data_IF_377603196197
#
_entry.id   IF_377603196197
#
_cell.length_a   1.000
_cell.length_b   1.000
_cell.length_c   1.000
_cell.angle_alpha   90.00
_cell.angle_beta   90.00
_cell.angle_gamma   90.00
#
_symmetry.space_group_name_H-M   'P 1'
#
loop_
_entity.id
_entity.type
_entity.pdbx_description
1 polymer ?
#
# COMPACT_ATOMS: atom_id res chain seq x y z
N UNK A 1 10.89 23.18 -0.83
CA UNK A 1 10.77 24.78 -1.13
C UNK A 1 12.30 25.19 -0.77
N UNK A 2 12.74 24.79 0.43
CA UNK A 2 14.10 25.72 0.94
C UNK A 2 14.89 25.88 -0.17
N UNK A 3 14.97 24.52 -0.84
CA UNK A 3 16.11 24.40 -2.21
C UNK A 3 15.60 25.63 -3.28
N UNK A 4 14.94 25.65 -3.84
CA UNK A 4 14.42 26.80 -4.48
C UNK A 4 14.94 27.89 -4.21
N UNK A 5 14.88 28.52 -2.80
CA UNK A 5 14.78 30.03 -1.91
C UNK A 5 16.65 29.70 -1.92
N UNK A 6 17.24 28.71 -1.77
CA UNK A 6 18.86 28.48 -1.57
C UNK A 6 19.59 29.25 -2.88
N UNK A 7 19.05 28.72 -3.91
CA UNK A 7 19.03 28.56 -5.49
C UNK A 7 18.81 30.29 -6.20
N UNK A 8 17.80 30.58 -5.46
CA UNK A 8 17.33 32.34 -6.14
C UNK A 8 18.48 33.12 -6.21
N UNK A 9 19.11 33.67 -5.30
CA UNK A 9 20.08 35.01 -5.43
C UNK A 9 21.33 34.28 -5.93
N UNK A 10 21.41 32.85 -6.53
CA UNK A 10 22.69 32.83 -7.01
C UNK A 10 22.82 32.92 -8.57
N UNK A 11 21.80 33.53 -9.27
CA UNK A 11 21.90 34.03 -10.44
C UNK A 11 22.46 35.39 -10.28
N UNK A 12 22.35 35.99 -9.65
CA UNK A 12 22.67 37.91 -9.40
C UNK A 12 23.47 37.71 -9.09
N UNK A 13 24.28 37.66 -8.36
CA UNK A 13 26.00 37.44 -8.28
C UNK A 13 26.89 36.99 -8.73
N UNK A 14 26.74 36.06 -9.78
CA UNK A 14 27.96 35.58 -10.58
C UNK A 14 28.19 36.21 -12.18
N UNK A 15 28.04 37.09 -12.73
CA UNK A 15 28.98 37.66 -13.65
C UNK A 15 30.25 37.53 -13.37
N UNK A 16 30.80 36.71 -13.66
CA UNK A 16 32.20 36.39 -13.35
C UNK A 16 32.97 35.01 -14.54
N UNK A 17 32.97 35.57 -15.60
CA UNK A 17 34.29 35.00 -16.44
C UNK A 17 34.54 33.17 -16.85
N UNK A 18 33.65 32.98 -18.18
CA UNK A 18 34.09 31.96 -18.70
C UNK A 18 35.56 31.63 -18.32
N UNK A 19 36.25 30.72 -17.93
CA UNK A 19 37.04 29.84 -18.50
C UNK A 19 37.12 28.69 -18.08
N UNK A 20 36.67 27.23 -18.76
CA UNK A 20 37.55 26.18 -18.58
C UNK A 20 38.19 25.42 -17.48
N UNK A 21 37.16 24.69 -16.94
CA UNK A 21 37.88 22.87 -16.89
C UNK A 21 36.74 22.08 -16.24
N UNK A 22 36.48 20.93 -16.66
CA UNK A 22 35.27 19.85 -16.38
C UNK A 22 35.86 19.61 -15.05
N UNK A 23 34.98 20.56 -13.74
CA UNK A 23 35.69 20.37 -12.14
C UNK A 23 34.60 18.94 -12.32
N UNK A 24 35.01 17.63 -12.04
CA UNK A 24 34.52 16.16 -11.50
C UNK A 24 33.39 16.46 -11.21
N UNK A 25 32.43 15.85 -11.32
CA UNK A 25 30.89 15.93 -11.11
C UNK A 25 31.14 15.71 -9.84
N UNK A 26 30.38 16.60 -8.96
CA UNK A 26 30.34 17.02 -7.55
C UNK A 26 29.54 15.93 -6.98
N UNK A 27 29.47 14.88 -6.74
CA UNK A 27 28.43 13.93 -6.63
C UNK A 27 27.09 14.37 -5.95
N UNK A 28 25.96 14.52 -6.39
CA UNK A 28 24.77 15.22 -5.93
C UNK A 28 24.66 14.53 -4.84
N UNK A 29 24.43 15.59 -3.72
CA UNK A 29 24.65 14.71 -2.26
C UNK A 29 22.92 15.19 -2.57
N UNK A 30 22.25 13.54 -2.84
CA UNK A 30 21.13 13.32 -3.03
C UNK A 30 20.00 14.09 -0.91
N UNK A 31 20.89 14.05 -0.42
CA UNK A 31 20.19 14.21 1.25
C UNK A 31 20.62 15.88 1.25
N UNK A 32 21.23 16.60 0.56
CA UNK A 32 21.51 17.61 0.62
C UNK A 32 19.94 18.76 1.11
N UNK A 33 19.73 19.06 2.31
CA UNK A 33 18.86 20.27 2.67
C UNK A 33 19.42 21.45 3.18
N UNK A 34 19.21 23.11 2.74
CA UNK A 34 19.65 24.11 2.80
C UNK A 34 19.12 24.32 4.75
N UNK A 35 19.96 24.64 5.55
CA UNK A 35 19.51 24.55 6.67
C UNK A 35 18.57 26.06 7.17
N UNK A 36 17.74 26.10 7.77
CA UNK A 36 16.50 26.99 8.29
C UNK A 36 17.55 28.39 8.32
N UNK A 37 16.55 29.50 8.04
CA UNK A 37 17.02 30.92 9.09
C UNK A 37 17.43 31.88 7.88
N UNK A 38 17.01 31.67 6.33
CA UNK A 38 17.59 32.64 4.90
C UNK A 38 16.05 32.97 5.15
N UNK A 39 14.91 32.67 5.36
CA UNK A 39 13.68 33.44 5.25
C UNK A 39 12.40 32.39 6.58
N UNK A 40 12.26 33.83 7.00
CA UNK A 40 11.37 33.34 8.12
C UNK A 40 10.31 33.03 8.09
N UNK A 41 9.54 33.68 7.12
CA UNK A 41 8.10 33.43 6.37
C UNK A 41 8.42 31.96 5.83
N UNK A 42 9.26 31.54 5.00
CA UNK A 42 9.36 30.24 4.45
C UNK A 42 9.39 29.33 5.92
N UNK A 43 10.29 28.90 6.87
CA UNK A 43 10.55 28.77 7.82
C UNK A 43 8.87 28.29 8.96
N UNK A 44 8.60 29.44 8.92
CA UNK A 44 7.05 29.30 9.61
C UNK A 44 6.27 28.83 8.88
N UNK A 45 6.07 28.56 7.43
CA UNK A 45 5.33 28.18 6.25
C UNK A 45 5.70 26.49 6.83
N UNK A 46 6.68 26.49 6.73
CA UNK A 46 7.35 24.94 6.12
C UNK A 46 7.11 24.67 8.39
N UNK A 47 7.34 24.53 9.01
CA UNK A 47 6.90 24.41 10.16
C UNK A 47 5.37 24.31 10.59
N UNK A 48 4.86 25.12 9.95
CA UNK A 48 2.96 25.07 10.33
C UNK A 48 2.46 23.92 9.53
N UNK A 49 3.13 23.67 8.18
CA UNK A 49 2.64 22.96 7.62
C UNK A 49 2.86 21.39 7.66
N UNK A 50 4.28 21.15 8.32
CA UNK A 50 4.30 20.04 8.95
C UNK A 50 3.71 19.65 10.07
N UNK A 51 3.63 20.00 10.88
CA UNK A 51 2.56 20.30 12.38
C UNK A 51 1.30 19.96 11.86
N UNK A 52 0.72 20.60 11.04
CA UNK A 52 -0.47 20.00 10.71
C UNK A 52 -0.59 18.63 10.02
N UNK A 53 0.06 18.25 8.73
CA UNK A 53 0.56 17.16 8.96
C UNK A 53 0.53 15.80 9.42
N UNK A 54 1.52 16.42 10.44
CA UNK A 54 1.92 15.53 11.63
C UNK A 54 0.59 15.16 12.53
N UNK A 55 -0.44 16.26 12.63
CA UNK A 55 -1.47 16.00 13.57
C UNK A 55 -2.39 15.71 12.75
N UNK A 56 -2.98 15.91 11.88
CA UNK A 56 -3.72 15.17 10.66
C UNK A 56 -3.15 13.57 10.59
N UNK A 57 -1.69 13.09 10.67
CA UNK A 57 -1.67 11.69 10.81
C UNK A 57 -1.92 11.41 12.30
N UNK A 58 -1.63 12.37 12.97
CA UNK A 58 -1.88 11.60 14.62
C UNK A 58 -3.70 11.77 14.75
N UNK A 59 -4.58 12.17 13.93
CA UNK A 59 -5.85 12.27 14.06
C UNK A 59 -6.51 11.23 14.04
N UNK A 60 -6.91 10.35 15.16
CA UNK A 60 -7.63 8.71 15.03
C UNK A 60 -9.06 8.87 14.06
N UNK A 61 -8.95 8.18 12.97
CA UNK A 61 -10.06 7.95 12.34
C UNK A 61 -10.79 7.91 12.90
N UNK A 62 -12.47 8.63 12.94
CA UNK A 62 -13.36 8.19 13.13
C UNK A 62 -13.74 7.06 12.66
N UNK A 63 -13.99 6.05 14.03
CA UNK A 63 -14.33 4.48 13.47
C UNK A 63 -15.76 4.70 12.99
N UNK A 64 -16.52 4.55 11.81
CA UNK A 64 -17.88 4.06 11.03
C UNK A 64 -18.53 3.19 11.50
N UNK A 65 -18.18 2.55 12.25
CA UNK A 65 -18.79 1.28 13.20
C UNK A 65 -19.25 1.67 14.33
N UNK A 66 -20.39 2.11 14.65
CA UNK A 66 -21.74 1.81 15.79
C UNK A 66 -20.87 0.51 16.59
N UNK A 67 -20.74 0.68 18.28
CA UNK A 67 -20.61 -0.04 18.95
C UNK A 67 -21.19 -1.61 18.62
N UNK A 68 -22.72 -1.44 18.61
CA UNK A 68 -23.33 -2.79 18.24
C UNK A 68 -23.19 -3.81 17.13
N UNK A 69 -22.39 -3.05 15.67
CA UNK A 69 -21.56 -3.43 14.57
C UNK A 69 -20.33 -3.86 15.12
N UNK A 70 -19.49 -3.05 15.70
CA UNK A 70 -18.35 -3.78 15.77
C UNK A 70 -18.44 -5.44 17.23
N UNK A 71 -19.33 -5.17 17.71
CA UNK A 71 -19.61 -6.67 18.69
C UNK A 71 -19.98 -7.33 17.51
N UNK A 72 -20.65 -6.85 16.86
CA UNK A 72 -21.19 -8.18 16.16
C UNK A 72 -20.44 -8.73 14.96
N UNK A 73 -19.51 -7.96 14.67
CA UNK A 73 -18.45 -8.50 13.72
C UNK A 73 -17.48 -9.35 14.97
N UNK A 74 -17.04 -9.06 16.00
CA UNK A 74 -16.05 -9.79 16.83
C UNK A 74 -17.05 -11.18 17.18
N UNK A 75 -18.30 -11.16 17.14
CA UNK A 75 -19.02 -12.23 17.77
C UNK A 75 -19.34 -13.49 16.39
N UNK A 76 -19.13 -12.56 14.79
CA UNK A 76 -18.81 -13.10 13.44
C UNK A 76 -17.86 -13.83 13.57
N UNK A 77 -16.57 -13.45 14.10
CA UNK A 77 -15.26 -13.89 13.91
C UNK A 77 -14.78 -14.92 14.94
N UNK A 78 -15.35 -15.11 16.33
CA UNK A 78 -15.35 -16.22 17.16
C UNK A 78 -16.29 -17.46 16.72
N UNK A 79 -17.11 -17.05 15.92
CA UNK A 79 -18.52 -18.46 15.39
C UNK A 79 -17.53 -19.06 14.63
N UNK A 80 -17.29 -20.31 15.33
CA UNK A 80 -16.13 -21.86 15.09
C UNK A 80 -17.30 -22.55 14.12
N UNK A 81 -18.85 -22.12 14.13
CA UNK A 81 -19.71 -22.94 12.93
C UNK A 81 -19.84 -22.12 11.80
N UNK A 82 -19.19 -21.09 11.29
CA UNK A 82 -19.27 -20.29 10.15
C UNK A 82 -17.63 -21.25 9.52
N UNK A 83 -17.81 -20.50 7.94
CA UNK A 83 -16.78 -20.10 7.23
C UNK A 83 -16.90 -19.12 6.31
N UNK A 84 -16.33 -18.29 6.72
CA UNK A 84 -15.96 -16.76 5.90
C UNK A 84 -14.83 -16.56 4.71
N UNK A 85 -15.06 -16.69 3.50
CA UNK A 85 -14.23 -16.33 2.05
C UNK A 85 -14.28 -15.64 1.77
N UNK A 86 -13.29 -14.82 1.06
CA UNK A 86 -13.58 -13.95 -0.49
C UNK A 86 -14.91 -14.80 -1.52
N UNK A 87 -15.42 -13.99 -1.79
CA UNK A 87 -16.69 -13.92 -3.06
C UNK A 87 -15.50 -14.36 -4.34
N UNK A 88 -15.75 -15.45 -5.33
CA UNK A 88 -14.88 -15.63 -6.89
C UNK A 88 -15.57 -14.55 -7.64
N UNK A 89 -16.48 -13.94 -7.34
CA UNK A 89 -17.07 -12.59 -8.21
C UNK A 89 -16.68 -11.60 -7.19
N UNK A 90 -16.27 -10.02 -7.75
CA UNK A 90 -15.91 -9.25 -6.95
C UNK A 90 -16.45 -8.52 -6.23
N UNK A 91 -16.37 -7.82 -5.14
CA UNK A 91 -16.66 -6.75 -4.26
C UNK A 91 -17.10 -7.60 -2.79
N UNK A 92 -17.85 -9.02 -3.15
CA UNK A 92 -18.56 -10.01 -2.11
C UNK A 92 -17.23 -10.66 -0.93
N UNK A 93 -18.15 -10.98 -0.09
CA UNK A 93 -17.55 -12.00 0.79
C UNK A 93 -18.82 -12.83 1.17
N UNK A 94 -18.17 -14.00 0.80
CA UNK A 94 -19.13 -14.95 1.46
C UNK A 94 -19.30 -16.39 2.56
N UNK A 95 -19.92 -15.84 3.23
CA UNK A 95 -20.55 -16.96 4.90
C UNK A 95 -21.38 -18.11 4.62
N UNK A 96 -20.94 -19.10 5.12
CA UNK A 96 -21.24 -20.52 4.60
C UNK A 96 -21.22 -21.23 5.95
N UNK A 97 -22.52 -21.39 6.63
CA UNK A 97 -22.35 -22.93 7.32
C UNK A 97 -21.66 -23.76 7.39
N UNK A 98 -20.34 -24.34 8.70
CA UNK A 98 -18.88 -24.85 8.42
C UNK A 98 -19.46 -26.39 8.00
N UNK A 99 -20.41 -27.05 8.32
CA UNK A 99 -21.21 -28.56 7.99
C UNK A 99 -21.42 -28.59 6.40
N UNK A 100 -22.63 -27.62 6.07
CA UNK A 100 -22.39 -27.56 5.10
C UNK A 100 -22.12 -27.11 3.53
N UNK A 101 -20.71 -26.13 4.28
CA UNK A 101 -19.44 -26.38 3.37
C UNK A 101 -18.51 -27.69 3.38
N UNK A 102 -17.99 -28.48 4.37
CA UNK A 102 -17.57 -29.51 4.38
C UNK A 102 -18.33 -30.51 3.44
N UNK A 103 -19.42 -30.44 3.33
CA UNK A 103 -20.42 -31.97 2.88
C UNK A 103 -21.02 -31.22 1.18
N UNK A 104 -20.29 -29.96 0.87
CA UNK A 104 -20.60 -29.73 -0.44
C UNK A 104 -18.87 -29.88 -0.80
N UNK A 105 -17.65 -30.04 -0.31
CA UNK A 105 -16.47 -30.47 -0.78
C UNK A 105 -16.46 -31.77 -0.69
N UNK A 106 -16.80 -32.66 0.11
CA UNK A 106 -16.67 -34.00 -0.01
C UNK A 106 -17.54 -34.63 -1.20
N UNK A 107 -18.68 -33.45 -1.53
CA UNK A 107 -19.67 -34.26 -2.69
C UNK A 107 -18.78 -33.62 -3.98
N UNK A 108 -18.20 -32.87 -4.16
CA UNK A 108 -17.41 -32.38 -4.93
C UNK A 108 -15.99 -32.96 -5.65
N UNK A 109 -14.97 -33.72 -4.13
CA UNK A 109 -14.30 -34.88 -4.33
C UNK A 109 -14.31 -35.55 -4.99
N UNK A 110 -15.54 -36.12 -4.89
CA UNK A 110 -15.83 -37.42 -4.59
C UNK A 110 -16.50 -37.71 -6.07
N UNK A 111 -16.55 -37.16 -6.57
CA UNK A 111 -17.72 -36.49 -8.11
C UNK A 111 -16.25 -36.26 -9.13
N UNK A 112 -15.96 -37.99 -9.75
CA UNK A 112 -14.50 -38.15 -10.36
C UNK A 112 -14.81 -37.42 -12.21
N UNK A 113 -16.61 -36.84 -12.34
CA UNK A 113 -16.05 -36.00 -13.22
C UNK A 113 -15.61 -34.77 -13.34
N UNK A 114 -15.47 -34.01 -12.20
CA UNK A 114 -14.82 -32.74 -11.43
C UNK A 114 -13.27 -32.69 -11.28
N UNK A 115 -13.22 -33.77 -10.72
CA UNK A 115 -11.17 -33.58 -10.03
C UNK A 115 -11.39 -35.38 -9.93
N UNK A 116 -9.89 -35.29 -10.86
CA UNK A 116 -9.20 -36.74 -9.98
C UNK A 116 -8.17 -36.51 -8.97
N UNK A 117 -7.63 -37.62 -8.73
CA UNK A 117 -6.13 -37.75 -8.04
C UNK A 117 -4.99 -37.70 -8.66
N UNK A 118 -4.15 -37.26 -8.19
CA UNK A 118 -2.51 -36.71 -8.92
C UNK A 118 -1.44 -37.06 -8.18
N UNK A 119 -0.81 -38.26 -8.82
CA UNK A 119 0.14 -38.83 -8.06
C UNK A 119 0.98 -37.83 -7.38
N UNK A 120 1.62 -36.99 -8.23
CA UNK A 120 2.68 -35.57 -8.28
C UNK A 120 1.80 -34.38 -8.12
N UNK A 121 2.78 -33.66 -7.38
CA UNK A 121 2.40 -32.05 -7.80
C UNK A 121 2.12 -31.24 -8.51
N UNK A 122 1.72 -30.55 -9.42
CA UNK A 122 1.38 -30.44 -10.77
C UNK A 122 1.31 -28.83 -10.39
N UNK A 123 1.14 -28.26 -9.61
CA UNK A 123 0.52 -27.08 -9.32
C UNK A 123 1.13 -25.58 -9.95
N UNK A 124 2.68 -25.87 -9.90
CA UNK A 124 3.16 -24.84 -11.05
C UNK A 124 3.33 -24.92 -12.58
N UNK A 125 3.26 -26.27 -13.15
CA UNK A 125 2.64 -26.20 -14.21
C UNK A 125 1.77 -26.00 -14.61
N UNK A 126 0.46 -25.94 -13.89
CA UNK A 126 -0.66 -25.94 -14.32
C UNK A 126 -0.89 -24.19 -14.01
N UNK A 127 -0.63 -23.48 -13.05
CA UNK A 127 -0.80 -22.21 -13.01
C UNK A 127 -0.07 -21.37 -13.87
N UNK A 128 1.49 -21.42 -14.31
CA UNK A 128 2.12 -21.51 -15.82
C UNK A 128 1.09 -21.44 -17.04
N UNK A 129 0.74 -22.43 -17.11
CA UNK A 129 -0.37 -22.57 -18.09
C UNK A 129 -1.43 -21.29 -18.63
N UNK A 130 -2.28 -21.42 -17.48
CA UNK A 130 -3.07 -20.56 -16.87
C UNK A 130 -2.87 -19.02 -17.29
N UNK A 131 -1.70 -18.52 -16.35
CA UNK A 131 -1.24 -17.41 -16.98
C UNK A 131 -0.78 -17.19 -18.41
N UNK A 132 -0.80 -17.96 -19.41
CA UNK A 132 -0.69 -17.91 -20.72
C UNK A 132 -2.03 -17.43 -21.14
N UNK A 133 -2.82 -18.31 -20.68
CA UNK A 133 -4.33 -18.37 -21.51
C UNK A 133 -4.96 -16.84 -20.56
N UNK A 134 -4.67 -16.32 -19.73
CA UNK A 134 -5.57 -15.53 -19.33
C UNK A 134 -5.07 -13.74 -19.59
N UNK A 135 -3.94 -14.00 -20.83
CA UNK A 135 -3.77 -12.57 -21.65
C UNK A 135 -4.52 -12.61 -22.97
#
# INVERSE_FOLDING_TARGET
MRLKEYFYNIKEHEEVKEKSECSKTRRKNKDFTPKPGKNIWLDTYIEVVKGDVMNGLKQRKSINLTTKEENALKDILQDDDIVIRPADKGSGIVVINKEEYFKKLEEEITNNDTYSETEKNTTHQITKKVKIISK
#
